data_IF_729033449139
#
_entry.id   IF_729033449139
#
_cell.length_a   1.000
_cell.length_b   1.000
_cell.length_c   1.000
_cell.angle_alpha   90.00
_cell.angle_beta   90.00
_cell.angle_gamma   90.00
#
_symmetry.space_group_name_H-M   'P 1'
#
loop_
_entity.id
_entity.type
_entity.pdbx_description
1 polymer ?
#
# COMPACT_ATOMS: atom_id res chain seq x y z
N UNK A 1 -19.95 9.74 0.37
CA UNK A 1 -18.77 8.74 1.63
C UNK A 1 -18.25 10.02 2.29
N UNK A 2 -18.81 9.84 3.52
CA UNK A 2 -17.99 11.88 4.37
C UNK A 2 -16.59 11.24 5.10
N UNK A 3 -16.25 12.48 5.09
CA UNK A 3 -15.24 12.83 5.69
C UNK A 3 -14.69 12.04 7.08
N UNK A 4 -15.09 11.12 7.89
CA UNK A 4 -15.15 9.32 8.27
C UNK A 4 -14.18 8.85 7.48
N UNK A 5 -14.17 8.77 6.37
CA UNK A 5 -13.38 7.72 5.84
C UNK A 5 -12.33 7.95 5.03
N UNK A 6 -11.81 9.19 5.38
CA UNK A 6 -10.69 9.43 4.84
C UNK A 6 -9.49 9.07 5.27
N UNK A 7 -8.60 8.12 4.29
CA UNK A 7 -7.59 7.57 4.42
C UNK A 7 -8.09 6.00 4.71
N UNK A 8 -9.47 5.66 4.44
CA UNK A 8 -9.45 4.43 4.64
C UNK A 8 -9.14 3.60 3.45
N UNK A 9 -8.39 3.53 1.89
CA UNK A 9 -8.16 3.35 0.97
C UNK A 9 -6.26 2.80 1.57
N UNK A 10 -6.53 3.46 2.70
CA UNK A 10 -5.13 2.82 3.38
C UNK A 10 -4.94 2.04 4.62
N UNK A 11 -6.40 1.45 4.58
CA UNK A 11 -6.24 0.35 5.97
C UNK A 11 -5.35 -0.16 6.48
N UNK A 12 -4.80 -0.72 5.58
CA UNK A 12 -3.54 -2.07 5.83
C UNK A 12 -2.54 -1.64 5.89
N UNK A 13 -1.82 -0.34 5.47
CA UNK A 13 -1.15 0.24 6.23
C UNK A 13 -1.10 0.94 7.45
N UNK A 14 -2.32 1.68 7.82
CA UNK A 14 -2.58 1.84 9.80
C UNK A 14 -2.58 0.80 10.57
N UNK A 15 -2.79 -0.45 10.00
CA UNK A 15 -2.67 -2.16 10.82
C UNK A 15 -1.23 -2.34 10.85
N UNK A 16 -0.30 -2.10 10.03
CA UNK A 16 1.06 -1.92 9.97
C UNK A 16 1.55 -1.28 10.91
N UNK A 17 1.10 0.47 10.88
CA UNK A 17 1.52 1.34 11.97
C UNK A 17 1.32 0.88 13.62
N UNK A 18 -0.04 0.14 13.80
CA UNK A 18 -0.52 -0.48 14.73
C UNK A 18 0.32 -1.28 15.10
N UNK A 19 0.62 -2.34 14.58
CA UNK A 19 1.57 -3.67 14.83
C UNK A 19 3.00 -3.32 15.27
N UNK A 20 3.24 -1.73 14.47
CA UNK A 20 5.10 -0.97 15.24
C UNK A 20 5.00 -0.30 16.50
N UNK A 21 3.44 0.12 16.45
CA UNK A 21 3.46 1.01 17.75
C UNK A 21 3.49 -0.39 19.07
N UNK A 22 2.65 -2.06 18.25
CA UNK A 22 2.87 -2.94 19.56
C UNK A 22 4.10 -3.36 20.01
N UNK A 23 4.87 -3.53 18.62
CA UNK A 23 6.40 -3.86 18.61
C UNK A 23 7.25 -2.68 19.66
N UNK A 24 7.02 -1.17 19.26
CA UNK A 24 7.91 -0.64 20.05
C UNK A 24 7.63 -0.67 21.65
N UNK A 25 6.24 -1.09 22.00
CA UNK A 25 5.52 -1.00 23.18
C UNK A 25 6.39 -2.03 24.14
N UNK A 26 5.93 -3.54 23.79
CA UNK A 26 6.33 -4.23 23.51
C UNK A 26 7.44 -5.41 23.54
N UNK A 27 8.52 -4.80 22.25
CA UNK A 27 9.37 -5.90 22.12
C UNK A 27 10.64 -6.68 23.01
N UNK A 28 11.04 -5.58 24.38
CA UNK A 28 11.96 -5.49 25.17
C UNK A 28 11.40 -6.87 25.57
N UNK A 29 10.21 -6.91 26.31
CA UNK A 29 9.89 -8.10 27.11
C UNK A 29 10.05 -9.60 26.53
N UNK A 30 10.64 -9.65 25.19
CA UNK A 30 10.69 -10.74 24.73
C UNK A 30 11.75 -10.94 23.96
N UNK A 31 12.78 -9.57 24.25
CA UNK A 31 14.31 -9.96 24.33
C UNK A 31 15.15 -8.91 23.22
N UNK A 32 13.68 -8.48 22.64
CA UNK A 32 14.32 -7.56 21.29
C UNK A 32 14.44 -6.30 21.77
N UNK A 33 14.97 -5.24 21.11
CA UNK A 33 15.45 -3.55 21.39
C UNK A 33 14.42 -2.52 20.44
N UNK A 34 13.70 -2.26 20.86
CA UNK A 34 12.36 -1.30 19.98
C UNK A 34 13.32 -0.07 19.34
N UNK A 35 14.68 0.45 19.83
CA UNK A 35 15.33 1.47 18.93
C UNK A 35 16.25 0.96 17.78
N UNK A 36 15.86 -0.63 17.53
CA UNK A 36 16.68 -1.74 16.64
C UNK A 36 15.45 -2.03 15.83
N UNK A 37 14.69 -2.19 15.86
CA UNK A 37 13.55 -2.48 14.36
C UNK A 37 13.71 -2.47 13.05
N UNK A 38 14.18 -3.70 12.16
CA UNK A 38 13.65 -3.72 10.68
C UNK A 38 12.68 -4.00 10.13
N UNK A 39 12.24 -2.64 9.53
CA UNK A 39 11.23 -3.95 8.54
C UNK A 39 12.25 -4.40 7.27
N UNK A 40 11.02 -5.69 6.69
CA UNK A 40 11.33 -5.96 5.77
C UNK A 40 10.37 -6.34 4.39
N UNK A 41 10.32 -6.78 3.37
CA UNK A 41 9.46 -7.60 2.67
C UNK A 41 9.76 -7.75 1.23
N UNK A 42 8.84 -8.39 0.48
CA UNK A 42 9.54 -8.95 -1.09
C UNK A 42 7.83 -8.63 -1.90
N UNK A 43 8.11 -7.68 -3.06
CA UNK A 43 6.66 -7.85 -3.81
C UNK A 43 6.18 -6.59 -3.36
N UNK A 44 4.58 -7.33 -2.80
CA UNK A 44 3.29 -6.82 -2.00
C UNK A 44 4.06 -6.34 -0.19
N UNK A 45 5.01 -6.89 -0.09
CA UNK A 45 5.82 -6.43 1.24
C UNK A 45 6.49 -5.16 0.96
N UNK A 46 7.34 -5.67 -0.03
CA UNK A 46 8.43 -4.68 -0.56
C UNK A 46 7.42 -3.38 -0.59
N UNK A 47 6.82 -3.50 -1.53
CA UNK A 47 5.89 -2.17 -1.07
C UNK A 47 5.14 -1.30 0.15
N UNK A 48 4.54 -2.13 0.80
CA UNK A 48 3.96 -2.22 2.12
C UNK A 48 5.45 -1.33 2.93
N UNK A 49 6.66 -1.50 2.80
CA UNK A 49 7.84 -1.42 3.44
C UNK A 49 8.09 0.25 2.70
N UNK A 50 7.89 0.63 1.89
CA UNK A 50 7.89 2.02 1.01
C UNK A 50 6.91 2.81 1.17
N UNK A 51 5.45 2.28 1.25
CA UNK A 51 4.43 2.80 1.82
C UNK A 51 4.49 3.54 3.44
N UNK A 52 5.38 2.42 4.14
CA UNK A 52 5.50 3.29 5.53
C UNK A 52 6.70 3.73 6.01
N UNK A 53 7.45 3.73 4.87
CA UNK A 53 8.61 4.99 4.61
C UNK A 53 7.88 6.34 4.45
N UNK A 54 6.67 6.05 3.52
CA UNK A 54 6.36 7.39 3.07
C UNK A 54 5.08 7.94 3.84
N UNK A 55 4.68 7.15 5.03
CA UNK A 55 3.76 7.06 6.00
C UNK A 55 3.96 8.33 7.37
N UNK A 56 3.76 9.23 7.73
CA UNK A 56 4.72 10.17 8.88
C UNK A 56 4.19 9.34 10.22
N UNK A 57 3.05 8.86 10.66
CA UNK A 57 2.71 8.03 11.17
C UNK A 57 3.33 6.49 11.67
N UNK A 58 4.05 6.11 10.67
CA UNK A 58 5.25 5.30 11.32
C UNK A 58 6.41 6.25 11.35
N UNK A 59 6.78 7.39 11.34
CA UNK A 59 7.80 7.78 11.72
C UNK A 59 8.78 7.52 12.84
N UNK A 60 9.67 6.96 13.48
CA UNK A 60 10.54 6.54 14.66
C UNK A 60 10.14 5.28 14.73
N UNK A 61 9.00 4.10 14.44
CA UNK A 61 8.22 3.27 14.43
C UNK A 61 9.85 1.76 14.22
N UNK A 62 10.07 2.84 13.13
CA UNK A 62 11.88 1.51 12.45
C UNK A 62 12.79 2.64 12.07
N UNK A 63 13.72 1.54 12.01
CA UNK A 63 14.84 2.18 11.77
C UNK A 63 16.01 1.93 10.83
N UNK A 64 15.57 0.50 10.30
CA UNK A 64 16.12 0.52 9.10
C UNK A 64 15.06 -0.23 8.03
N UNK A 65 15.42 -0.53 6.54
CA UNK A 65 13.62 -0.85 6.19
C UNK A 65 15.07 -1.73 4.52
N UNK A 66 14.69 -2.91 4.06
CA UNK A 66 14.99 -3.65 3.30
C UNK A 66 13.54 -3.96 2.29
N UNK A 67 13.38 -3.39 0.81
CA UNK A 67 12.58 -3.71 0.18
C UNK A 67 13.11 -4.62 -1.33
N UNK A 68 12.53 -5.67 -1.45
CA UNK A 68 12.75 -6.75 -2.20
C UNK A 68 11.85 -6.63 -3.51
N UNK A 69 12.18 -6.40 -4.82
CA UNK A 69 10.97 -6.08 -5.91
C UNK A 69 10.14 -5.60 -5.46
N UNK A 70 9.96 -4.34 -4.73
CA UNK A 70 8.97 -3.52 -4.63
C UNK A 70 8.19 -3.03 -5.60
N UNK A 71 6.66 -2.48 -5.60
CA UNK A 71 6.24 -1.70 -6.33
C UNK A 71 6.60 -0.09 -5.52
N UNK A 72 6.73 0.95 -6.13
CA UNK A 72 6.97 1.79 -6.05
C UNK A 72 5.30 3.03 -5.53
N UNK A 73 5.19 3.28 -4.46
CA UNK A 73 3.85 4.13 -3.99
C UNK A 73 4.34 6.16 -4.64
N UNK A 74 3.57 6.14 -5.69
CA UNK A 74 3.37 7.46 -6.56
C UNK A 74 2.55 7.37 -6.96
N UNK A 75 1.59 6.69 -7.20
CA UNK A 75 0.13 7.00 -7.26
C UNK A 75 -0.74 7.92 -6.52
N UNK A 76 -1.97 8.48 -6.83
CA UNK A 76 -2.94 8.92 -5.94
C UNK A 76 -4.01 7.86 -5.86
N UNK A 77 -4.37 8.27 -4.47
CA UNK A 77 -5.51 7.11 -4.12
C UNK A 77 -6.95 7.40 -5.71
N UNK A 78 -7.59 6.80 -5.76
CA UNK A 78 -8.38 6.77 -6.32
C UNK A 78 -9.75 6.69 -5.90
N UNK A 79 -10.73 7.51 -5.94
CA UNK A 79 -12.21 6.96 -5.40
C UNK A 79 -12.98 5.58 -6.07
N UNK A 80 -13.23 4.88 -5.51
CA UNK A 80 -14.37 3.59 -6.21
C UNK A 80 -16.01 4.43 -6.30
N UNK A 81 -16.03 5.00 -5.49
CA UNK A 81 -17.49 6.28 -5.30
C UNK A 81 -18.17 5.97 -7.01
N UNK A 82 -17.31 6.51 -7.74
CA UNK A 82 -18.00 7.01 -9.49
C UNK A 82 -18.45 5.11 -9.52
N UNK A 83 -17.64 4.29 -9.60
CA UNK A 83 -18.35 3.15 -10.39
C UNK A 83 -19.26 2.52 -8.71
N UNK A 84 -19.11 2.50 -7.88
CA UNK A 84 -20.45 1.88 -7.20
C UNK A 84 -21.56 2.73 -7.58
N UNK A 85 -21.48 4.29 -7.67
CA UNK A 85 -22.71 4.79 -7.82
C UNK A 85 -23.32 4.28 -9.33
N UNK A 86 -22.79 4.36 -10.08
CA UNK A 86 -22.89 3.93 -11.58
C UNK A 86 -23.47 2.12 -11.30
N UNK A 87 -22.91 1.13 -10.90
CA UNK A 87 -23.43 -0.41 -10.34
C UNK A 87 -24.88 -0.02 -9.85
N UNK A 88 -25.29 0.69 -8.55
CA UNK A 88 -26.43 1.06 -7.93
C UNK A 88 -27.47 1.87 -8.20
N UNK A 89 -27.25 2.38 -8.81
CA UNK A 89 -28.07 3.96 -9.33
C UNK A 89 -28.10 4.51 -8.02
N UNK A 90 -27.32 4.70 -7.20
CA UNK A 90 -27.79 5.35 -5.60
C UNK A 90 -26.48 5.97 -5.37
N UNK A 91 -26.57 7.66 -4.29
CA UNK A 91 -25.91 8.19 -4.14
C UNK A 91 -25.89 8.36 -2.46
N UNK A 92 -24.82 9.35 -1.78
CA UNK A 92 -24.95 9.56 -1.00
C UNK A 92 -25.28 8.79 0.24
N UNK A 93 -26.33 8.67 1.18
CA UNK A 93 -26.91 7.97 2.00
C UNK A 93 -26.85 6.36 1.69
N UNK A 94 -27.97 6.39 1.05
CA UNK A 94 -28.47 5.43 0.18
C UNK A 94 -27.12 4.67 -0.14
N UNK A 95 -26.44 5.38 -0.83
CA UNK A 95 -25.37 4.26 -1.47
C UNK A 95 -24.67 3.74 -0.36
N UNK A 96 -24.13 4.47 1.28
CA UNK A 96 -23.93 3.93 2.30
C UNK A 96 -24.83 2.80 2.35
N UNK A 97 -25.75 3.14 3.41
CA UNK A 97 -26.92 1.93 3.61
C UNK A 97 -26.71 0.36 2.18
N UNK A 98 -27.25 0.85 0.88
CA UNK A 98 -26.48 -0.78 0.16
C UNK A 98 -25.46 -1.10 0.18
N UNK A 99 -24.07 -0.18 0.35
CA UNK A 99 -23.08 -1.10 1.06
C UNK A 99 -22.95 -1.94 1.98
N UNK A 100 -23.67 -1.13 2.74
CA UNK A 100 -23.14 -2.18 4.46
C UNK A 100 -24.14 -3.07 4.53
N UNK A 101 -25.53 -3.02 3.36
CA UNK A 101 -26.26 -4.15 3.25
C UNK A 101 -25.87 -5.73 2.76
N UNK A 102 -24.55 -5.28 1.36
CA UNK A 102 -23.54 -6.37 0.89
C UNK A 102 -23.30 -7.53 1.77
N UNK A 103 -23.24 -8.63 1.17
CA UNK A 103 -22.83 -9.93 1.76
C UNK A 103 -20.89 -9.59 1.46
N UNK A 104 -20.40 -10.33 2.36
CA UNK A 104 -18.69 -10.38 2.01
C UNK A 104 -18.22 -10.97 -0.06
N UNK A 105 -19.01 -11.77 -0.05
CA UNK A 105 -19.26 -12.20 -1.56
C UNK A 105 -19.38 -11.18 -2.56
N UNK A 106 -20.48 -10.73 -2.43
CA UNK A 106 -21.22 -9.28 -3.14
C UNK A 106 -20.20 -7.87 -3.36
N UNK A 107 -19.37 -7.73 -2.16
CA UNK A 107 -18.62 -7.00 -1.82
C UNK A 107 -17.08 -7.04 -2.58
N UNK A 108 -16.90 -8.36 -2.42
CA UNK A 108 -15.52 -8.95 -3.28
C UNK A 108 -15.91 -8.86 -4.63
N UNK A 109 -16.92 -9.43 -4.90
CA UNK A 109 -17.74 -8.90 -6.75
C UNK A 109 -17.50 -7.05 -7.65
N UNK A 110 -17.83 -7.08 -6.68
CA UNK A 110 -17.63 -5.13 -6.47
C UNK A 110 -16.08 -4.95 -6.61
N UNK A 111 -15.15 -5.72 -6.37
CA UNK A 111 -14.10 -4.55 -6.34
C UNK A 111 -13.58 -4.64 -8.02
N UNK A 112 -13.43 -3.75 -8.73
CA UNK A 112 -12.99 -3.60 -9.51
C UNK A 112 -11.31 -4.05 -9.84
N UNK A 113 -11.03 -4.79 -10.68
CA UNK A 113 -9.56 -5.17 -10.93
C UNK A 113 -8.82 -4.36 -10.45
N UNK A 114 -8.89 -3.51 -9.17
CA UNK A 114 -7.81 -3.29 -8.79
C UNK A 114 -6.20 -3.93 -8.98
N UNK A 115 -5.14 -3.53 -9.11
CA UNK A 115 -4.08 -4.15 -9.05
C UNK A 115 -4.05 -4.38 -7.59
N UNK A 116 -2.62 -5.17 -7.71
CA UNK A 116 -1.98 -5.34 -6.17
C UNK A 116 -2.19 -4.02 -5.21
N UNK A 117 -2.69 -3.27 -4.78
CA UNK A 117 -2.68 -2.22 -4.25
C UNK A 117 -2.34 -2.12 -2.86
N UNK A 118 -0.94 -1.56 -2.94
CA UNK A 118 -0.11 -1.20 -1.40
C UNK A 118 -0.21 -0.20 -1.21
N UNK A 119 -0.34 0.38 0.09
CA UNK A 119 -0.29 1.66 -0.14
C UNK A 119 -0.74 2.69 -1.47
N UNK A 120 -1.45 3.80 -0.80
CA UNK A 120 -1.95 5.15 -2.61
C UNK A 120 -1.81 6.02 -1.22
N UNK A 121 -1.05 7.37 -2.15
CA UNK A 121 -1.01 8.51 -1.38
C UNK A 121 -2.63 9.21 -1.70
N UNK A 122 -2.95 9.12 -0.47
CA UNK A 122 -4.16 9.36 0.06
C UNK A 122 -4.55 10.81 1.01
N UNK A 123 -3.05 11.63 1.18
CA UNK A 123 -3.15 12.76 1.98
C UNK A 123 -3.46 12.86 3.20
N UNK A 124 -3.55 11.51 3.93
CA UNK A 124 -4.10 11.27 5.18
C UNK A 124 -2.96 10.19 6.27
N UNK A 125 -3.10 8.99 5.69
CA UNK A 125 -1.93 8.23 5.70
C UNK A 125 -0.63 7.67 4.93
N UNK A 126 -0.50 7.93 3.76
CA UNK A 126 0.34 8.52 3.26
C UNK A 126 0.15 10.13 1.86
N UNK A 127 1.05 10.40 2.46
CA UNK A 127 0.85 11.83 2.40
C UNK A 127 1.58 12.71 0.92
N UNK A 128 2.60 11.53 0.48
CA UNK A 128 3.72 11.70 -0.61
C UNK A 128 3.95 10.68 -0.95
N UNK A 129 4.85 10.72 -2.14
CA UNK A 129 5.31 9.82 -2.49
C UNK A 129 6.42 8.94 -1.98
N UNK A 130 7.01 7.69 -2.02
CA UNK A 130 7.96 7.08 -1.68
C UNK A 130 9.26 7.88 -1.86
N UNK A 131 9.04 8.26 -3.11
CA UNK A 131 10.86 8.86 -4.02
C UNK A 131 10.52 10.73 -2.86
N UNK A 132 9.44 11.08 -3.23
CA UNK A 132 10.06 12.32 -2.22
C UNK A 132 9.93 12.72 -1.18
N UNK A 133 9.30 10.84 -0.20
CA UNK A 133 10.13 11.13 1.16
C UNK A 133 11.17 10.98 1.27
N UNK A 134 12.08 10.07 0.81
CA UNK A 134 13.06 9.57 1.16
C UNK A 134 14.30 11.10 0.26
N UNK A 135 13.65 11.18 -0.64
CA UNK A 135 14.45 12.79 -0.73
C UNK A 135 14.09 14.15 0.26
N UNK A 136 13.23 14.10 0.60
CA UNK A 136 12.87 15.59 2.13
C UNK A 136 13.71 14.77 2.91
N UNK A 137 13.71 14.01 3.58
CA UNK A 137 15.01 12.91 4.77
C UNK A 137 16.42 13.03 4.13
N UNK A 138 16.50 13.06 3.22
CA UNK A 138 17.77 13.09 2.76
C UNK A 138 18.96 11.85 3.57
N UNK A 139 20.25 12.32 4.34
CA UNK A 139 21.05 11.48 5.32
C UNK A 139 20.41 11.33 6.34
N UNK A 140 19.38 11.65 6.76
CA UNK A 140 18.44 11.75 7.86
C UNK A 140 17.41 10.38 8.01
N UNK A 141 17.35 10.01 6.55
CA UNK A 141 16.37 8.91 6.15
C UNK A 141 16.70 7.43 6.90
N UNK A 142 15.76 6.65 7.28
CA UNK A 142 15.82 5.44 7.07
C UNK A 142 16.71 4.64 6.79
N UNK A 143 17.64 4.23 7.34
CA UNK A 143 18.47 3.45 5.93
C UNK A 143 17.76 2.28 5.11
N UNK A 144 18.23 2.39 3.62
CA UNK A 144 17.02 1.86 3.05
C UNK A 144 18.18 0.60 2.20
N UNK A 145 17.75 -0.52 2.29
CA UNK A 145 18.31 -1.92 1.51
C UNK A 145 16.73 -1.75 0.35
N UNK A 146 17.38 -1.51 -1.18
CA UNK A 146 16.49 -1.51 -2.16
C UNK A 146 16.90 -2.69 -3.25
N UNK A 147 15.92 -3.45 -3.74
CA UNK A 147 16.94 -3.98 -5.14
C UNK A 147 15.77 -5.06 -6.20
N UNK A 148 15.87 -5.19 -7.18
CA UNK A 148 15.20 -6.52 -7.98
C UNK A 148 15.78 -7.38 -8.27
N UNK A 149 15.47 -9.06 -8.49
CA UNK A 149 16.10 -9.52 -9.71
C UNK A 149 16.61 -9.21 -10.63
N UNK A 150 17.47 -9.70 -11.51
CA UNK A 150 17.84 -9.24 -12.95
C UNK A 150 16.38 -9.90 -13.74
N UNK A 151 16.35 -10.62 -13.51
CA UNK A 151 15.28 -12.10 -14.37
C UNK A 151 13.78 -11.22 -14.20
N UNK A 152 13.51 -10.15 -13.62
CA UNK A 152 12.33 -10.04 -12.30
C UNK A 152 10.80 -9.85 -13.45
N UNK A 153 11.05 -10.16 -14.67
CA UNK A 153 9.92 -10.00 -15.59
C UNK A 153 9.85 -11.58 -16.00
N UNK A 154 10.48 -12.62 -15.87
CA UNK A 154 10.78 -13.83 -16.62
C UNK A 154 9.47 -14.75 -15.82
N UNK A 155 8.86 -14.27 -14.36
CA UNK A 155 7.71 -15.20 -14.00
C UNK A 155 6.57 -14.33 -14.27
N UNK A 156 6.00 -13.12 -14.97
CA UNK A 156 5.54 -12.11 -15.31
C UNK A 156 4.59 -12.52 -16.64
N UNK A 157 6.12 -13.00 -17.37
CA UNK A 157 5.88 -12.76 -18.82
C UNK A 157 5.02 -14.52 -19.29
N UNK A 158 5.66 -15.27 -18.41
CA UNK A 158 4.59 -16.62 -18.46
C UNK A 158 3.44 -16.30 -18.08
N UNK A 159 2.78 -15.33 -17.56
CA UNK A 159 1.33 -14.84 -16.92
C UNK A 159 0.93 -14.15 -18.04
N UNK A 160 1.38 -14.00 -19.46
CA UNK A 160 0.95 -13.05 -20.25
C UNK A 160 0.75 -13.78 -21.33
N UNK A 161 -0.38 -13.62 -22.13
CA UNK A 161 -1.15 -14.41 -23.46
C UNK A 161 -0.26 -14.06 -24.22
N UNK A 162 0.36 -14.96 -25.31
CA UNK A 162 1.30 -14.70 -26.69
C UNK A 162 0.19 -14.21 -27.53
N UNK A 163 -1.04 -13.49 -27.31
CA UNK A 163 -1.53 -12.76 -27.82
C UNK A 163 -1.14 -11.40 -27.74
N UNK A 164 -0.67 -11.64 -26.53
CA UNK A 164 -0.35 -9.90 -25.99
C UNK A 164 0.90 -9.40 -26.27
N UNK A 165 2.07 -10.14 -26.62
CA UNK A 165 3.25 -9.72 -26.89
C UNK A 165 3.55 -8.63 -28.04
N UNK A 166 2.75 -9.13 -28.86
CA UNK A 166 3.39 -7.85 -30.18
C UNK A 166 2.70 -6.32 -29.46
N UNK A 167 2.25 -5.97 -28.66
CA UNK A 167 1.70 -4.91 -28.64
C UNK A 167 2.87 -4.29 -27.46
N UNK A 168 3.44 -5.71 -26.67
CA UNK A 168 4.72 -4.91 -25.87
C UNK A 168 6.11 -4.90 -26.67
N UNK A 169 6.26 -5.61 -27.81
CA UNK A 169 7.29 -4.90 -28.65
C UNK A 169 7.86 -3.67 -28.95
N UNK A 170 6.28 -2.88 -28.92
CA UNK A 170 6.55 -1.35 -30.03
C UNK A 170 6.46 -0.61 -29.02
N UNK A 171 6.44 -0.87 -27.92
CA UNK A 171 7.02 0.29 -26.71
C UNK A 171 8.32 0.76 -26.35
#
# INVERSE_FOLDING_TARGET
LGTEFLGSGSNGIRDQIMALNWVAQNIEDYGGDPANVTIFGESAGGHSVLGLIAAPAADGLFHKAIAHSPGIVNLPSQSTVPALVSKYSVTGQALRERIYSLSAAEIVATQPNLGISGGRIDGTVITRSTVDAILERGEQGVPLIAGTNRDEGTLFSALIPDTMWPEMEEG
#
